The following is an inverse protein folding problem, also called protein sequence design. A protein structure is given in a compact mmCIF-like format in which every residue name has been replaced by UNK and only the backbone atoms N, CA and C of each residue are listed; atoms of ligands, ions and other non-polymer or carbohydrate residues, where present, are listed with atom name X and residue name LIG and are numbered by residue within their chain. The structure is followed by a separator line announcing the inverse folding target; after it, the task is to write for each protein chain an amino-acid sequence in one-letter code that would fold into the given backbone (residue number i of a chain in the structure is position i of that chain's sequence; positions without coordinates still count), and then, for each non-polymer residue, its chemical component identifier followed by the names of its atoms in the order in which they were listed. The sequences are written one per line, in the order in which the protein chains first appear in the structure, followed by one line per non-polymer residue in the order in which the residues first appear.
data_IF_072799402253
#
_entry.id   IF_072799402253
#
_cell.length_a   1.000
_cell.length_b   1.000
_cell.length_c   1.000
_cell.angle_alpha   90.00
_cell.angle_beta   90.00
_cell.angle_gamma   90.00
#
_symmetry.space_group_name_H-M   'P 1'
#
loop_
_entity.id
_entity.type
_entity.pdbx_description
1 polymer ?
#
# COMPACT_ATOMS: atom_id res chain seq x y z
N UNK A 1 2.09 7.74 -5.57
CA UNK A 1 1.08 7.00 -5.15
C UNK A 1 1.67 6.01 -4.42
N UNK A 2 0.91 5.58 -2.89
CA UNK A 2 1.75 4.69 -1.68
C UNK A 2 0.72 3.69 -1.72
N UNK A 3 0.84 2.67 -1.54
CA UNK A 3 -0.07 1.48 -0.97
C UNK A 3 0.83 0.47 -0.02
N UNK A 4 -0.56 -0.48 0.12
CA UNK A 4 0.34 -1.13 1.65
C UNK A 4 1.57 -2.29 0.98
N UNK A 5 1.72 -2.95 -0.53
CA UNK A 5 2.23 -3.95 -0.72
C UNK A 5 1.71 -5.21 -0.91
N UNK A 6 2.49 -5.48 -1.48
CA UNK A 6 2.36 -7.49 -1.26
C UNK A 6 3.59 -8.10 -1.39
N UNK A 7 3.69 -9.68 -1.08
CA UNK A 7 4.81 -10.49 -1.38
C UNK A 7 4.79 -10.18 -2.53
N UNK A 8 6.59 -10.63 -3.28
CA UNK A 8 7.10 -10.51 -4.30
C UNK A 8 6.44 -11.55 -5.29
N UNK A 9 6.45 -12.79 -4.61
CA UNK A 9 5.31 -13.72 -5.02
C UNK A 9 4.62 -14.69 -4.19
N UNK A 10 4.00 -15.74 -4.39
CA UNK A 10 3.39 -16.95 -3.80
C UNK A 10 4.23 -17.96 -2.86
N UNK A 11 5.88 -17.91 -3.29
CA UNK A 11 6.88 -18.45 -2.65
C UNK A 11 6.73 -18.03 -0.79
N UNK A 12 6.89 -19.49 0.23
CA UNK A 12 6.70 -18.73 1.58
C UNK A 12 8.05 -17.75 1.86
N UNK A 13 9.00 -18.25 1.11
CA UNK A 13 10.30 -17.54 1.28
C UNK A 13 9.66 -15.61 1.18
N UNK A 14 9.19 -15.29 0.26
CA UNK A 14 8.74 -13.53 -0.23
C UNK A 14 7.66 -13.60 0.67
N UNK A 15 6.68 -14.58 0.96
CA UNK A 15 5.50 -14.36 1.90
C UNK A 15 6.20 -13.95 3.50
N UNK A 16 6.98 -14.99 4.06
CA UNK A 16 7.74 -14.61 4.98
C UNK A 16 8.70 -13.65 5.28
N UNK A 17 9.04 -12.75 3.99
CA UNK A 17 10.21 -11.64 4.28
C UNK A 17 8.84 -10.15 3.97
N UNK A 18 8.09 -10.58 3.23
CA UNK A 18 6.71 -9.75 3.70
C UNK A 18 5.97 -9.49 5.05
N UNK A 19 5.89 -11.08 5.42
CA UNK A 19 5.32 -10.89 6.93
C UNK A 19 5.99 -10.11 8.18
N UNK A 20 7.37 -10.95 7.99
CA UNK A 20 8.68 -10.02 8.39
C UNK A 20 8.36 -8.27 8.75
N UNK A 21 8.87 -7.76 7.64
CA UNK A 21 8.38 -6.18 7.04
C UNK A 21 7.15 -5.42 7.76
N UNK A 22 6.37 -6.42 7.59
CA UNK A 22 4.57 -5.35 7.70
C UNK A 22 4.53 -5.87 9.43
N UNK A 23 4.93 -7.18 9.90
CA UNK A 23 4.35 -6.96 11.54
C UNK A 23 5.45 -6.42 12.38
N UNK A 24 6.62 -6.34 11.78
CA UNK A 24 7.87 -5.71 12.90
C UNK A 24 7.83 -4.07 12.80
N UNK A 25 6.62 -3.77 12.22
CA UNK A 25 6.35 -2.13 12.20
C UNK A 25 5.34 -1.97 13.02
N UNK A 26 5.98 -0.85 14.16
CA UNK A 26 5.59 -0.42 15.66
C UNK A 26 4.05 0.10 15.33
N UNK A 27 4.05 0.81 14.03
CA UNK A 27 2.62 1.44 13.73
C UNK A 27 1.36 -0.06 13.02
N UNK A 28 2.12 -0.83 12.91
CA UNK A 28 1.20 -2.08 12.19
C UNK A 28 0.83 -2.89 13.66
N UNK A 29 1.84 -3.52 14.13
CA UNK A 29 1.77 -4.47 15.65
C UNK A 29 2.28 -3.45 16.71
N UNK A 30 1.76 -2.73 17.56
CA UNK A 30 1.22 -1.58 18.96
C UNK A 30 2.00 -2.30 20.46
N UNK A 31 3.43 -2.87 20.21
CA UNK A 31 3.83 -3.64 20.97
C UNK A 31 5.20 -2.91 21.46
N UNK A 32 6.03 -3.04 22.51
CA UNK A 32 7.47 -2.78 22.81
C UNK A 32 8.21 -3.70 21.38
N UNK A 33 9.07 -3.51 21.06
CA UNK A 33 9.98 -4.01 19.96
C UNK A 33 10.81 -5.03 20.45
N UNK A 34 10.94 -5.24 21.92
CA UNK A 34 11.49 -7.08 22.40
C UNK A 34 10.16 -7.89 21.72
N UNK A 35 8.94 -7.09 22.73
CA UNK A 35 7.60 -8.39 22.65
C UNK A 35 7.41 -8.62 21.27
N UNK A 36 7.30 -7.86 20.67
CA UNK A 36 7.06 -7.55 18.62
C UNK A 36 8.06 -8.94 18.17
N UNK A 37 9.63 -8.44 18.34
CA UNK A 37 10.55 -9.11 17.69
C UNK A 37 9.92 -10.47 18.29
N UNK A 38 10.26 -10.85 19.37
CA UNK A 38 9.79 -12.24 19.71
C UNK A 38 8.37 -12.81 19.30
N UNK A 39 7.55 -12.21 19.43
CA UNK A 39 6.15 -12.34 18.79
C UNK A 39 6.25 -12.88 17.24
N UNK A 40 6.61 -12.39 16.80
CA UNK A 40 7.13 -12.40 14.75
C UNK A 40 8.24 -13.14 14.78
N UNK A 41 9.10 -13.42 14.93
CA UNK A 41 10.50 -14.35 14.96
C UNK A 41 10.12 -15.59 15.06
N UNK A 42 9.60 -15.98 16.66
CA UNK A 42 9.27 -17.10 17.11
C UNK A 42 7.80 -17.63 17.28
N UNK A 43 6.87 -17.30 17.24
CA UNK A 43 5.59 -17.59 17.16
C UNK A 43 4.74 -17.26 15.43
N UNK A 44 5.21 -16.30 14.76
CA UNK A 44 4.15 -16.14 13.58
C UNK A 44 5.16 -16.53 12.44
N UNK A 45 6.12 -15.93 12.09
CA UNK A 45 7.34 -16.57 11.08
C UNK A 45 7.60 -17.85 10.91
N UNK A 46 7.93 -18.53 12.10
CA UNK A 46 7.60 -19.97 11.66
C UNK A 46 6.50 -20.90 11.13
N UNK A 47 5.20 -20.63 11.26
CA UNK A 47 3.84 -21.16 11.00
C UNK A 47 3.22 -20.53 9.92
N UNK A 48 3.00 -19.32 10.24
CA UNK A 48 1.91 -18.78 9.54
C UNK A 48 2.12 -18.58 7.92
N UNK A 49 3.51 -18.08 7.32
CA UNK A 49 4.16 -18.11 5.78
C UNK A 49 3.04 -19.40 4.99
N UNK A 50 3.35 -20.34 5.75
CA UNK A 50 2.77 -21.35 4.61
C UNK A 50 1.14 -21.37 4.18
N UNK A 51 0.34 -21.01 5.77
CA UNK A 51 -0.82 -20.58 4.95
C UNK A 51 -1.07 -19.58 4.35
N UNK A 52 -0.79 -18.06 5.02
CA UNK A 52 -0.71 -16.93 3.60
C UNK A 52 -0.01 -17.75 2.64
N UNK A 53 0.76 -17.75 1.91
CA UNK A 53 1.28 -18.65 0.64
C UNK A 53 -0.11 -19.49 0.17
N UNK A 54 -0.62 -19.90 0.72
CA UNK A 54 -2.07 -20.70 0.32
C UNK A 54 -3.11 -19.66 -0.26
N UNK A 55 -3.00 -18.96 0.63
CA UNK A 55 -4.25 -17.82 0.83
C UNK A 55 -3.83 -17.14 -0.71
N UNK A 56 -2.83 -16.44 -0.96
CA UNK A 56 -1.91 -15.77 -2.04
C UNK A 56 -2.28 -16.53 -3.42
N UNK A 57 -2.00 -17.88 -2.98
CA UNK A 57 -2.27 -18.61 -4.78
C UNK A 57 -3.68 -18.76 -5.22
N UNK A 58 -4.52 -18.80 -3.81
CA UNK A 58 -5.71 -18.99 -4.52
C UNK A 58 -6.40 -17.91 -5.36
N UNK A 59 -5.84 -16.23 -5.13
CA UNK A 59 -5.86 -15.24 -6.04
C UNK A 59 -4.80 -14.75 -6.58
N UNK A 60 -3.63 -15.81 -7.03
CA UNK A 60 -2.78 -15.00 -7.70
C UNK A 60 -3.42 -14.46 -9.09
N UNK A 61 -2.55 -13.85 -9.56
CA UNK A 61 -3.07 -13.76 -11.41
C UNK A 61 -2.21 -14.09 -11.45
N UNK A 62 -1.87 -14.35 -13.68
CA UNK A 62 -0.66 -14.25 -13.84
C UNK A 62 0.40 -13.04 -14.48
N UNK A 63 -0.14 -12.07 -14.11
CA UNK A 63 0.55 -10.66 -14.04
C UNK A 63 0.83 -10.66 -12.09
N UNK A 64 0.54 -11.31 -11.72
CA UNK A 64 1.32 -10.95 -9.89
C UNK A 64 -0.04 -10.92 -9.02
N UNK A 65 0.62 -9.89 -8.01
CA UNK A 65 -0.33 -9.48 -7.36
C UNK A 65 -1.84 -8.91 -8.00
N UNK A 66 -2.76 -9.28 -7.75
CA UNK A 66 -4.12 -7.99 -7.97
C UNK A 66 -3.86 -6.71 -7.19
N UNK A 67 -3.71 -6.82 -5.93
CA UNK A 67 -3.39 -5.27 -5.57
C UNK A 67 -2.54 -4.78 -6.34
N UNK A 68 -0.91 -5.14 -6.93
CA UNK A 68 0.03 -4.35 -7.33
C UNK A 68 -0.10 -4.44 -8.87
N UNK A 69 -1.10 -5.27 -9.55
CA UNK A 69 -0.81 -5.09 -10.54
C UNK A 69 -2.52 -4.05 -11.06
N UNK A 70 -3.66 -4.01 -10.54
CA UNK A 70 -4.25 -2.59 -10.38
C UNK A 70 -3.57 -1.15 -9.98
N UNK A 71 -2.79 -1.57 -8.83
CA UNK A 71 -2.18 -0.18 -8.91
C UNK A 71 -1.16 0.72 -9.47
N UNK A 72 -0.35 -0.55 -10.71
CA UNK A 72 0.08 0.29 -11.54
C UNK A 72 -0.87 0.68 -12.86
N UNK A 73 -2.19 -0.20 -13.29
CA UNK A 73 -3.16 0.50 -14.08
C UNK A 73 -3.77 1.51 -13.70
N UNK A 74 -4.15 1.80 -12.36
CA UNK A 74 -4.49 3.31 -11.84
C UNK A 74 -3.12 4.10 -12.34
N UNK A 75 -1.90 3.75 -11.88
CA UNK A 75 -0.75 4.61 -11.77
C UNK A 75 -0.68 5.06 -13.51
N UNK A 76 -0.83 4.23 -14.28
CA UNK A 76 -0.59 4.65 -15.75
C UNK A 76 -1.69 4.99 -16.09
N UNK A 77 -3.30 5.15 -15.84
CA UNK A 77 -3.98 5.99 -16.27
C UNK A 77 -3.91 7.31 -15.89
N UNK A 78 -3.73 7.48 -14.16
CA UNK A 78 -2.99 8.46 -13.84
C UNK A 78 -2.21 9.23 -15.22
N UNK A 79 -0.76 8.51 -15.02
CA UNK A 79 0.11 9.57 -16.04
C UNK A 79 -0.53 10.04 -17.10
N UNK A 80 -1.50 8.96 -17.85
CA UNK A 80 -2.09 9.29 -19.20
C UNK A 80 -3.02 10.98 -18.80
N UNK A 81 -3.67 11.42 -17.48
CA UNK A 81 -4.29 12.66 -17.78
C UNK A 81 -3.54 13.43 -16.85
N UNK A 82 -2.04 13.44 -16.51
CA UNK A 82 -1.33 14.26 -15.58
C UNK A 82 0.42 14.95 -16.59
N UNK A 83 0.67 15.84 -16.22
CA UNK A 83 1.74 16.01 -17.31
C UNK A 83 3.07 16.00 -15.92
N UNK A 84 2.85 15.62 -14.86
CA UNK A 84 3.25 15.50 -13.98
C UNK A 84 3.97 13.90 -13.50
N UNK A 85 5.52 14.04 -13.86
CA UNK A 85 6.05 12.61 -12.98
C UNK A 85 5.08 11.78 -11.91
N UNK A 86 4.67 10.47 -12.23
CA UNK A 86 3.96 9.76 -11.35
C UNK A 86 4.86 8.18 -10.85
N UNK A 87 5.14 8.47 -9.91
CA UNK A 87 5.55 6.96 -9.50
C UNK A 87 4.95 6.44 -8.11
N UNK A 88 4.36 4.79 -8.22
CA UNK A 88 4.11 3.67 -7.45
C UNK A 88 4.87 3.27 -6.58
N UNK A 89 4.54 3.49 -5.28
CA UNK A 89 5.92 2.49 -4.78
C UNK A 89 4.45 2.12 -3.71
N UNK A 90 5.45 0.99 -2.60
CA UNK A 90 4.92 -0.22 -1.92
C UNK A 90 5.02 0.49 -0.11
N UNK A 91 4.41 0.35 1.10
CA UNK A 91 4.98 0.51 1.76
C UNK A 91 5.33 -0.57 2.29
N UNK A 92 5.37 -1.84 1.91
CA UNK A 92 6.00 -3.09 2.22
C UNK A 92 6.41 -3.66 0.60
N UNK A 93 7.63 -4.59 0.69
CA UNK A 93 8.07 -5.02 -0.39
C UNK A 93 8.46 -3.82 -1.62
N UNK A 94 7.87 -4.14 -2.89
CA UNK A 94 8.82 -3.75 -4.06
C UNK A 94 7.08 -3.39 -5.02
N UNK A 95 6.99 -2.33 -6.18
CA UNK A 95 8.32 -1.31 -6.15
C UNK A 95 8.63 -0.38 -4.50
N UNK A 96 10.02 -0.40 -4.09
CA UNK A 96 9.93 0.24 -2.56
C UNK A 96 9.48 1.98 -2.42
N UNK A 97 8.99 2.10 -1.81
CA UNK A 97 9.45 4.00 -1.70
C UNK A 97 10.18 4.61 -1.73
N UNK A 98 11.53 4.20 -1.29
CA UNK A 98 12.86 4.67 -1.94
C UNK A 98 13.17 4.64 -3.33
N UNK A 99 13.00 4.05 -3.82
CA UNK A 99 12.78 3.02 -5.25
C UNK A 99 12.24 4.73 -6.04
N UNK A 100 10.79 4.64 -5.54
CA UNK A 100 9.90 5.24 -6.00
C UNK A 100 10.16 6.91 -5.75
N UNK A 101 11.14 7.31 -5.07
CA UNK A 101 11.32 8.76 -4.44
C UNK A 101 12.49 9.18 -5.51
N UNK A 102 13.92 7.90 -5.14
CA UNK A 102 14.65 7.84 -6.65
C UNK A 102 14.36 8.21 -7.92
N UNK A 103 13.03 7.82 -8.10
CA UNK A 103 12.66 7.36 -9.60
C UNK A 103 12.21 9.09 -9.91
N UNK A 104 11.51 9.94 -8.50
CA UNK A 104 11.08 11.60 -8.94
C UNK A 104 12.00 12.55 -8.67
N UNK A 105 13.08 12.01 -7.68
CA UNK A 105 14.39 13.30 -8.10
C UNK A 105 15.36 12.87 -8.87
N UNK A 106 15.48 11.57 -9.44
CA UNK A 106 15.83 11.65 -10.78
C UNK A 106 15.10 12.41 -12.16
N UNK A 107 14.07 12.61 -12.11
CA UNK A 107 13.31 13.37 -13.39
C UNK A 107 13.32 15.18 -12.40
N UNK A 108 14.05 15.55 -11.55
CA UNK A 108 14.34 16.42 -10.99
C UNK A 108 13.45 17.14 -9.74
N UNK A 109 12.67 16.23 -9.92
CA UNK A 109 11.40 16.45 -8.83
C UNK A 109 11.51 17.09 -7.42
N UNK A 110 11.58 18.59 -7.20
CA UNK A 110 11.80 18.67 -5.16
C UNK A 110 10.77 18.43 -4.23
N UNK A 111 9.53 19.18 -5.39
CA UNK A 111 8.33 19.19 -4.51
C UNK A 111 7.35 17.66 -4.98
N UNK A 112 7.14 17.10 -3.89
CA UNK A 112 6.36 15.71 -3.92
C UNK A 112 5.00 15.85 -2.94
N UNK A 113 4.14 15.37 -4.26
CA UNK A 113 2.41 14.94 -3.62
C UNK A 113 2.72 13.76 -3.02
N UNK A 114 2.20 13.41 -2.19
CA UNK A 114 2.24 11.81 -1.56
C UNK A 114 0.64 11.81 -1.46
N UNK A 115 0.30 10.37 -2.65
CA UNK A 115 -1.41 10.23 -2.03
C UNK A 115 -1.14 8.33 -1.51
N UNK A 116 -1.67 8.72 -0.63
CA UNK A 116 -1.68 6.97 0.59
C UNK A 116 -2.82 6.76 -0.60
N UNK A 117 -3.07 5.39 -1.11
CA UNK A 117 -4.61 4.46 -1.51
C UNK A 117 -5.18 4.02 -0.43
N UNK A 118 -5.15 4.50 0.66
CA UNK A 118 -6.35 4.73 1.81
C UNK A 118 -7.04 5.91 1.73
N UNK A 119 -8.49 5.51 1.82
CA UNK A 119 -9.15 6.78 1.94
C UNK A 119 -9.79 6.96 3.07
N UNK A 120 -9.31 6.00 4.13
CA UNK A 120 -9.75 6.31 5.36
C UNK A 120 -8.12 6.08 6.59
N UNK A 121 -7.97 7.25 7.40
CA UNK A 121 -6.69 7.39 7.92
C UNK A 121 -7.00 5.87 9.09
N UNK A 122 -6.02 5.20 8.83
CA UNK A 122 -5.39 4.18 10.10
C UNK A 122 -3.85 4.15 10.46
N UNK A 123 -3.18 3.58 11.69
CA UNK A 123 -2.50 4.29 12.21
C UNK A 123 -1.26 3.01 11.10
N UNK A 124 -1.80 1.39 11.33
CA UNK A 124 -1.27 0.64 10.56
C UNK A 124 -1.39 0.69 8.81
N UNK A 125 -1.72 1.47 7.96
CA UNK A 125 -1.66 1.68 6.82
C UNK A 125 -1.35 3.45 6.25
N UNK A 126 -1.90 4.45 6.47
CA UNK A 126 -1.71 5.41 5.89
C UNK A 126 -1.04 6.55 6.59
N UNK A 127 -0.76 5.81 8.20
CA UNK A 127 -0.03 7.00 9.29
C UNK A 127 1.61 6.39 8.79
N UNK A 128 2.01 5.01 8.79
CA UNK A 128 2.90 3.95 8.10
C UNK A 128 3.51 5.03 7.13
N UNK A 129 2.71 4.73 5.97
CA UNK A 129 3.28 4.92 5.12
C UNK A 129 3.43 6.22 4.74
N UNK A 130 2.67 7.34 5.10
CA UNK A 130 3.35 8.82 5.28
C UNK A 130 5.06 8.82 6.06
N UNK A 131 4.88 8.12 7.34
CA UNK A 131 6.06 8.36 8.22
C UNK A 131 7.30 7.74 7.43
N UNK A 132 7.32 6.41 6.65
CA UNK A 132 8.10 5.71 5.77
C UNK A 132 8.15 7.19 4.51
N UNK A 133 7.70 7.68 3.99
CA UNK A 133 8.09 8.09 3.51
C UNK A 133 8.80 9.39 3.38
N UNK A 134 8.01 10.16 4.61
CA UNK A 134 9.14 11.08 5.43
C UNK A 134 10.17 10.94 6.15
N UNK A 135 10.67 10.23 6.25
CA UNK A 135 11.82 8.93 6.89
C UNK A 135 13.07 8.98 5.50
N UNK A 136 12.52 8.38 4.51
CA UNK A 136 13.49 8.11 3.15
C UNK A 136 13.45 9.81 2.58
N UNK A 137 13.01 10.82 2.32
CA UNK A 137 12.94 12.15 1.91
C UNK A 137 13.91 12.63 3.05
N UNK A 138 13.87 12.87 4.19
CA UNK A 138 14.87 12.95 4.93
C UNK A 138 16.48 13.03 5.29
N UNK A 139 16.26 11.56 4.40
CA UNK A 139 17.63 11.33 4.13
C UNK A 139 18.52 11.28 2.67
N UNK A 140 17.58 11.13 1.66
CA UNK A 140 18.01 11.03 0.56
C UNK A 140 17.63 12.65 -0.31
N UNK A 141 16.83 13.51 0.29
CA UNK A 141 16.35 14.79 -0.15
C UNK A 141 15.80 15.60 0.52
N UNK A 142 16.39 16.36 1.71
CA UNK A 142 16.48 16.46 2.85
C UNK A 142 15.35 18.38 2.47
N UNK A 143 16.04 18.81 1.33
CA UNK A 143 15.50 20.00 0.94
C UNK A 143 14.37 19.75 0.49
N UNK A 144 13.48 18.69 -0.21
CA UNK A 144 12.54 18.55 -0.69
C UNK A 144 10.84 18.59 -0.14
N UNK A 145 10.06 19.44 -0.53
CA UNK A 145 8.60 19.08 0.03
C UNK A 145 7.95 18.24 0.22
N UNK A 146 7.25 18.45 0.43
CA UNK A 146 6.07 17.15 1.25
C UNK A 146 4.89 17.40 1.19
N UNK A 147 3.83 17.54 0.45
CA UNK A 147 2.63 17.31 0.61
C UNK A 147 1.72 16.03 0.81
N UNK A 148 1.14 15.92 1.55
CA UNK A 148 0.54 14.88 2.33
C UNK A 148 -0.68 14.91 1.40
N UNK A 149 -1.42 14.16 0.38
CA UNK A 149 -3.08 14.16 0.11
C UNK A 149 -4.15 13.71 1.72
N UNK A 150 -4.46 14.36 2.51
CA UNK A 150 -5.08 13.89 3.41
C UNK A 150 -6.17 13.17 3.30
N UNK A 151 -6.86 12.36 4.21
CA UNK A 151 -7.98 11.48 4.12
C UNK A 151 -9.39 11.62 3.82
N UNK A 152 -9.41 10.82 2.59
CA UNK A 152 -10.60 11.09 1.44
C UNK A 152 -11.90 10.61 1.30
N UNK A 153 -11.79 10.09 2.55
CA UNK A 153 -13.36 9.15 2.52
C UNK A 153 -14.70 9.64 2.39
N UNK A 154 -14.74 10.61 2.33
CA UNK A 154 -15.82 11.62 2.39
C UNK A 154 -15.90 12.81 1.41
N UNK A 155 -14.97 12.55 0.01
CA UNK A 155 -15.06 13.25 -0.85
C UNK A 155 -16.19 12.81 -1.50
N UNK A 156 -16.61 13.88 -2.38
CA UNK A 156 -17.80 13.51 -3.44
C UNK A 156 -17.90 12.37 -4.46
N UNK A 157 -16.75 12.80 -5.59
CA UNK A 157 -16.15 12.29 -6.29
C UNK A 157 -15.02 10.82 -5.57
N UNK A 158 -14.46 10.40 -4.87
CA UNK A 158 -14.74 9.43 -4.06
C UNK A 158 -15.98 8.24 -3.74
N UNK A 159 -16.53 9.09 -3.55
CA UNK A 159 -17.92 8.61 -3.11
C UNK A 159 -18.88 8.15 -4.61
N UNK A 160 -18.99 8.73 -5.03
CA UNK A 160 -19.20 8.60 -6.90
C UNK A 160 -18.24 7.53 -7.33
N UNK A 161 -17.34 7.22 -7.11
CA UNK A 161 -16.51 6.22 -8.18
C UNK A 161 -17.13 5.18 -7.37
N UNK A 162 -16.69 5.17 -6.05
CA UNK A 162 -17.42 3.86 -5.44
C UNK A 162 -18.63 3.27 -5.64
N UNK A 163 -19.41 4.29 -6.17
CA UNK A 163 -21.36 3.82 -6.23
C UNK A 163 -21.12 3.49 -7.35
N UNK A 164 -20.61 3.91 -8.56
CA UNK A 164 -20.50 3.31 -9.81
C UNK A 164 -19.64 1.82 -9.78
N UNK A 165 -18.84 1.80 -8.89
CA UNK A 165 -17.92 0.48 -9.07
C UNK A 165 -18.80 -0.78 -8.37
N UNK A 166 -20.05 0.08 -7.91
CA UNK A 166 -20.69 -0.88 -7.01
C UNK A 166 -22.40 -1.28 -8.21
N UNK A 167 -22.33 -0.26 -9.31
CA UNK A 167 -23.89 0.26 -9.79
C UNK A 167 -24.30 -0.72 -9.61
N UNK A 168 -23.90 -1.76 -10.82
CA UNK A 168 -24.35 -3.10 -11.82
C UNK A 168 -25.04 -3.91 -10.26
N UNK A 169 -23.93 -4.55 -9.69
CA UNK A 169 -24.86 -4.97 -8.36
C UNK A 169 -25.72 -4.53 -7.84
N UNK A 170 -25.80 -3.17 -7.72
CA UNK A 170 -27.04 -2.24 -7.03
C UNK A 170 -28.30 -1.68 -7.81
N UNK A 171 -28.13 -2.60 -9.20
CA UNK A 171 -29.47 -2.45 -9.70
C UNK A 171 -30.02 -3.67 -10.32
N UNK A 172 -29.10 -4.70 -9.79
CA UNK A 172 -29.90 -5.71 -9.86
C UNK A 172 -30.51 -6.11 -8.48
N UNK A 173 -31.13 -5.51 -7.92
CA UNK A 173 -31.78 -5.20 -6.39
C UNK A 173 -30.55 -6.51 -5.08
N UNK A 174 -31.30 -5.93 -4.15
CA UNK A 174 -30.35 -6.25 -3.02
C UNK A 174 -31.69 -6.39 -1.49
N UNK A 175 -31.61 -7.67 -0.79
CA UNK A 175 -32.24 -7.39 0.84
C UNK A 175 -31.29 -6.67 1.59
N UNK A 176 -29.97 -6.69 1.49
CA UNK A 176 -29.13 -6.39 2.26
C UNK A 176 -27.92 -5.54 1.70
N UNK A 177 -27.62 -4.75 1.90
CA UNK A 177 -25.80 -4.19 1.45
C UNK A 177 -25.30 -4.24 2.47
N UNK A 178 -24.07 -4.92 2.40
CA UNK A 178 -23.04 -5.24 3.54
C UNK A 178 -21.85 -4.78 2.96
N UNK A 179 -21.40 -3.25 3.93
CA UNK A 179 -20.39 -2.91 3.77
C UNK A 179 -18.88 -3.57 4.60
N UNK A 180 -18.16 -3.88 4.00
CA UNK A 180 -16.89 -4.98 5.07
C UNK A 180 -15.39 -4.08 4.86
N UNK A 181 -14.99 -3.51 5.66
CA UNK A 181 -14.00 -2.61 5.54
C UNK A 181 -12.66 -3.92 6.18
#
# INVERSE_FOLDING_TARGET
MVNLGSPDSTKISDVRKFLREFLMDGRVLDAPWLIRFVVVHFLILPFRPRASAEAYRKVWTSEGSPLVVISRQITEALRSRVKLPVQLAMRYQNPSIEKGIEALLRDGVDEILMIPLFPHYAMSSYETAVEKVKAVLRQKAPDASLVVQSPYFDRPDYIHALAESAQASLDDGFDHLMISF
#
